data_IF_043506054826
#
_entry.id   IF_043506054826
#
_cell.length_a   1.000
_cell.length_b   1.000
_cell.length_c   1.000
_cell.angle_alpha   90.00
_cell.angle_beta   90.00
_cell.angle_gamma   90.00
#
_symmetry.space_group_name_H-M   'P 1'
#
loop_
_entity.id
_entity.type
_entity.pdbx_description
1 polymer ?
#
# COMPACT_ATOMS: atom_id res chain seq x y z
N UNK A 1 4.27 2.72 10.69
CA UNK A 1 3.78 3.62 9.61
C UNK A 1 4.47 3.69 8.20
N UNK A 2 3.36 4.33 7.33
CA UNK A 2 3.69 4.31 5.79
C UNK A 2 4.06 5.97 5.90
N UNK A 3 4.96 6.76 5.11
CA UNK A 3 5.28 8.41 4.83
C UNK A 3 5.13 8.46 2.98
N UNK A 4 4.06 9.21 2.87
CA UNK A 4 4.35 9.64 1.40
C UNK A 4 4.99 10.97 1.36
N UNK A 5 5.27 11.32 0.40
CA UNK A 5 5.51 13.06 -0.15
C UNK A 5 5.05 14.49 0.80
N UNK A 6 3.58 14.21 0.82
CA UNK A 6 2.80 14.97 1.39
C UNK A 6 2.42 14.25 2.98
N UNK A 7 2.31 12.95 3.76
CA UNK A 7 1.73 12.34 4.65
C UNK A 7 1.95 11.66 4.65
N UNK A 8 2.28 11.34 6.39
CA UNK A 8 2.25 10.14 7.29
C UNK A 8 1.06 9.66 7.81
N UNK A 9 0.67 8.15 7.68
CA UNK A 9 -0.04 7.11 8.04
C UNK A 9 0.52 6.56 9.13
N UNK A 10 -0.22 6.36 10.28
CA UNK A 10 -0.40 5.41 11.37
C UNK A 10 -0.93 3.98 11.21
N UNK A 11 -0.46 3.09 11.08
CA UNK A 11 -1.02 1.20 10.87
C UNK A 11 -2.63 1.63 11.27
N UNK A 12 -3.24 2.13 12.33
CA UNK A 12 -4.37 2.10 12.52
C UNK A 12 -5.22 3.15 11.55
N UNK A 13 -4.37 3.67 10.76
CA UNK A 13 -5.42 4.82 9.52
C UNK A 13 -5.38 3.72 8.56
N UNK A 14 -4.94 2.66 8.05
CA UNK A 14 -4.53 1.63 6.81
C UNK A 14 -5.42 0.32 7.64
N UNK A 15 -6.30 0.10 6.38
CA UNK A 15 -7.33 -0.81 6.26
C UNK A 15 -6.73 -2.07 6.03
N UNK A 16 -6.01 -1.86 4.49
CA UNK A 16 -5.22 -3.27 4.05
C UNK A 16 -4.51 -2.46 2.76
N UNK A 17 -3.61 -3.18 2.32
CA UNK A 17 -3.10 -3.03 1.24
C UNK A 17 -3.63 -4.16 0.04
N UNK A 18 -3.59 -3.25 -1.29
CA UNK A 18 -3.82 -3.74 -2.33
C UNK A 18 -2.64 -3.95 -3.41
N UNK A 19 -2.52 -5.27 -3.97
CA UNK A 19 -1.38 -5.15 -4.81
C UNK A 19 -1.90 -5.45 -5.66
N UNK A 20 -1.41 -5.35 -7.25
CA UNK A 20 -2.15 -6.08 -8.63
C UNK A 20 -0.84 -5.62 -9.27
N UNK A 21 -0.18 -6.55 -10.15
CA UNK A 21 1.22 -6.78 -10.50
C UNK A 21 2.35 -6.17 -10.21
N UNK A 22 2.66 -4.95 -10.33
CA UNK A 22 3.55 -4.05 -10.05
C UNK A 22 3.19 -3.42 -9.22
N UNK A 23 1.58 -2.75 -9.31
CA UNK A 23 0.87 -1.48 -8.35
C UNK A 23 0.72 -2.37 -7.09
N UNK A 24 1.14 -1.05 -5.88
CA UNK A 24 1.14 -1.55 -4.64
C UNK A 24 0.07 -0.16 -4.30
N UNK A 25 -1.05 -0.32 -3.48
CA UNK A 25 -2.09 0.72 -3.08
C UNK A 25 -2.33 0.58 -1.48
N UNK A 26 -2.34 1.89 -0.63
CA UNK A 26 -2.50 1.24 0.47
C UNK A 26 -4.08 2.06 0.72
N UNK A 27 -5.08 1.13 1.08
CA UNK A 27 -6.29 2.29 1.61
C UNK A 27 -6.67 1.89 2.74
N UNK A 28 -7.30 3.17 3.09
CA UNK A 28 -7.60 3.90 4.76
C UNK A 28 -8.74 3.67 5.05
N UNK A 29 -9.42 3.33 6.36
CA UNK A 29 -10.39 3.01 6.53
C UNK A 29 -11.30 4.06 6.37
N UNK A 30 -12.56 3.71 6.51
CA UNK A 30 -13.49 4.89 5.69
C UNK A 30 -13.26 4.97 4.33
N UNK A 31 -12.77 5.20 3.54
CA UNK A 31 -12.19 5.40 1.95
C UNK A 31 -12.57 4.12 1.31
N UNK A 32 -13.54 4.68 0.46
CA UNK A 32 -14.26 3.74 -0.56
C UNK A 32 -13.60 3.24 -2.05
N UNK A 33 -12.09 3.98 -1.78
CA UNK A 33 -10.79 3.67 -3.25
C UNK A 33 -9.83 3.95 -2.07
N UNK A 34 -8.59 3.36 -3.12
CA UNK A 34 -7.21 3.41 -2.33
C UNK A 34 -6.87 5.53 -3.47
N UNK A 35 -6.41 6.39 -2.43
CA UNK A 35 -6.21 7.71 -2.92
C UNK A 35 -5.13 7.82 -4.16
N UNK A 36 -4.74 8.23 -4.62
CA UNK A 36 -3.83 8.49 -5.81
C UNK A 36 -2.12 8.61 -5.31
N UNK A 37 -2.12 9.47 -3.87
CA UNK A 37 -0.92 9.90 -3.42
C UNK A 37 -0.41 8.65 -2.73
N UNK A 38 -1.61 7.16 -2.06
CA UNK A 38 -0.87 6.47 -1.74
C UNK A 38 -1.11 4.51 -2.64
N UNK A 39 -0.79 5.34 -3.96
CA UNK A 39 -0.78 4.56 -4.68
C UNK A 39 1.22 4.51 -5.49
N UNK A 40 1.70 3.54 -5.41
CA UNK A 40 3.46 3.78 -5.67
C UNK A 40 3.22 1.79 -6.84
N UNK A 41 4.81 1.99 -7.03
CA UNK A 41 5.42 0.94 -7.79
C UNK A 41 6.46 0.87 -7.70
N UNK A 42 7.72 -0.22 -7.63
CA UNK A 42 9.02 -0.13 -6.99
C UNK A 42 9.71 0.01 -8.44
N UNK A 43 11.02 0.58 -8.29
CA UNK A 43 11.56 1.08 -9.90
C UNK A 43 12.47 -0.65 -10.23
N UNK A 44 12.55 -0.67 -11.28
CA UNK A 44 13.19 -1.63 -11.98
C UNK A 44 14.51 -2.17 -10.99
N UNK A 45 14.64 -3.26 -10.75
CA UNK A 45 15.70 -4.15 -10.06
C UNK A 45 15.42 -4.14 -8.06
N UNK A 46 14.53 -3.23 -7.67
CA UNK A 46 14.09 -3.31 -6.87
C UNK A 46 12.47 -3.90 -6.32
N UNK A 47 11.57 -4.61 -7.18
CA UNK A 47 10.80 -5.59 -7.57
C UNK A 47 10.33 -6.17 -5.75
N UNK A 48 11.63 -7.04 -5.73
CA UNK A 48 11.43 -8.18 -4.92
C UNK A 48 11.23 -7.76 -3.38
N UNK A 49 12.74 -6.89 -3.64
CA UNK A 49 13.45 -6.64 -2.15
C UNK A 49 11.71 -5.58 -1.72
N UNK A 50 10.97 -4.64 -2.09
CA UNK A 50 10.36 -3.98 -2.20
C UNK A 50 8.87 -4.63 -1.47
N UNK A 51 8.87 -5.60 -2.45
CA UNK A 51 7.66 -6.65 -2.46
C UNK A 51 7.64 -7.17 -1.05
N UNK A 52 8.98 -7.54 -0.80
CA UNK A 52 9.41 -8.23 0.38
C UNK A 52 8.83 -7.60 1.61
N UNK A 53 9.47 -5.98 1.51
CA UNK A 53 9.60 -5.03 2.68
C UNK A 53 7.95 -5.01 2.99
N UNK A 54 6.94 -4.61 2.18
CA UNK A 54 5.83 -4.47 2.23
C UNK A 54 5.26 -5.63 2.76
N UNK A 55 5.71 -6.79 2.67
CA UNK A 55 5.08 -8.22 2.96
C UNK A 55 5.39 -8.34 4.60
N UNK A 56 6.78 -8.06 4.82
CA UNK A 56 6.94 -7.53 6.74
C UNK A 56 6.55 -6.97 7.53
N UNK A 57 6.80 -5.56 6.74
CA UNK A 57 5.23 -4.56 7.18
C UNK A 57 3.88 -4.56 7.42
N UNK A 58 3.46 -5.36 6.37
CA UNK A 58 1.94 -6.12 7.06
C UNK A 58 2.19 -7.10 7.83
N UNK A 59 2.68 -7.79 8.23
CA UNK A 59 2.64 -8.91 9.07
C UNK A 59 2.70 -8.09 10.54
N UNK A 60 4.27 -7.29 10.61
CA UNK A 60 4.13 -6.32 11.74
C UNK A 60 3.11 -5.93 12.10
N UNK A 61 2.42 -4.95 11.23
CA UNK A 61 0.92 -4.16 11.69
C UNK A 61 -0.13 -5.23 11.71
N UNK A 62 -0.28 -6.55 11.21
CA UNK A 62 -1.62 -7.23 10.98
C UNK A 62 -2.23 -6.61 10.59
N UNK A 63 -1.98 -6.23 9.11
CA UNK A 63 -2.67 -5.60 7.79
C UNK A 63 -2.80 -6.53 7.00
N UNK A 64 -3.94 -6.86 6.21
CA UNK A 64 -4.06 -8.00 5.06
C UNK A 64 -3.80 -7.18 3.69
N UNK A 65 -2.99 -8.04 3.18
CA UNK A 65 -2.49 -7.82 1.69
C UNK A 65 -3.91 -8.62 0.58
N UNK A 66 -4.71 -8.24 -0.14
CA UNK A 66 -5.28 -8.60 -0.95
C UNK A 66 -4.45 -8.45 -2.31
N UNK A 67 -4.50 -9.78 -3.61
CA UNK A 67 -4.12 -9.19 -4.77
C UNK A 67 -5.25 -9.51 -5.47
N UNK A 68 -5.78 -8.19 -5.96
CA UNK A 68 -6.50 -7.92 -6.77
C UNK A 68 -6.90 -6.22 -7.57
N UNK A 69 -7.13 -6.40 -8.73
CA UNK A 69 -7.27 -5.38 -9.17
C UNK A 69 -7.98 -3.88 -8.13
N UNK A 70 -7.79 -2.49 -8.48
CA UNK A 70 -8.40 -1.44 -7.39
C UNK A 70 -8.52 -0.21 -8.32
N UNK A 71 -9.32 0.48 -7.74
CA UNK A 71 -9.41 1.82 -8.25
C UNK A 71 -8.34 2.95 -7.43
N UNK A 72 -7.99 4.22 -8.08
CA UNK A 72 -8.08 4.93 -7.33
C UNK A 72 -8.33 6.69 -7.96
N UNK A 73 -8.26 7.74 -6.78
CA UNK A 73 -9.12 8.60 -7.04
C UNK A 73 -7.75 9.86 -7.07
N UNK A 74 -7.39 10.35 -7.70
CA UNK A 74 -7.27 12.01 -7.90
C UNK A 74 -7.85 12.57 -6.55
#
# INVERSE_FOLDING_TARGET
MISTKQQKYEASQIECIYMNYRRIGIKLYGKRIVPMDLCFYFQKGQETAGVEAVQQWAEQNHKEIKHKFFQTLA
#
